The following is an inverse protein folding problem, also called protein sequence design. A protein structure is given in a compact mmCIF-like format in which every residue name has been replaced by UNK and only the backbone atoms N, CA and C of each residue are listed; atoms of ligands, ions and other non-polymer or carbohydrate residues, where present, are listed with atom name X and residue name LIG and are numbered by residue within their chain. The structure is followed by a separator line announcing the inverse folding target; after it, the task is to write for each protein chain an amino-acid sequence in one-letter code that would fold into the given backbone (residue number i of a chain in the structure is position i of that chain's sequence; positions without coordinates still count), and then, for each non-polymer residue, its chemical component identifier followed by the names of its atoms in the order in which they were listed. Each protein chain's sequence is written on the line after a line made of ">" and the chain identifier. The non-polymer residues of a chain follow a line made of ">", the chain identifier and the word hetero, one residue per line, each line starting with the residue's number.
data_IF_435697761730
#
_entry.id   IF_435697761730
#
_cell.length_a   1.000
_cell.length_b   1.000
_cell.length_c   1.000
_cell.angle_alpha   90.00
_cell.angle_beta   90.00
_cell.angle_gamma   90.00
#
_symmetry.space_group_name_H-M   'P 1'
#
loop_
_entity.id
_entity.type
_entity.pdbx_description
1 polymer ?
#
# COMPACT_ATOMS: atom_id res chain seq x y z
N UNK A 1 60.97 20.59 -60.74
CA UNK A 1 60.91 19.93 -59.65
C UNK A 1 59.99 20.09 -58.52
N UNK A 2 59.01 18.94 -58.73
CA UNK A 2 57.94 19.27 -58.03
C UNK A 2 57.84 18.62 -56.56
N UNK A 3 57.71 20.19 -55.34
CA UNK A 3 57.69 18.98 -54.05
C UNK A 3 55.94 18.69 -53.98
N UNK A 4 55.75 16.98 -53.15
CA UNK A 4 54.41 17.13 -53.05
C UNK A 4 53.98 17.46 -51.41
N UNK A 5 53.70 18.26 -51.23
CA UNK A 5 52.54 18.20 -49.64
C UNK A 5 51.96 17.46 -49.74
N UNK A 6 52.13 16.35 -48.62
CA UNK A 6 50.55 15.03 -48.11
C UNK A 6 50.08 16.42 -47.06
N UNK A 7 49.41 16.34 -47.01
CA UNK A 7 48.08 16.67 -46.22
C UNK A 7 47.79 15.61 -44.83
N UNK A 8 48.25 15.07 -44.20
CA UNK A 8 47.69 14.19 -43.37
C UNK A 8 46.09 14.92 -42.68
N UNK A 9 45.24 14.33 -42.54
CA UNK A 9 44.06 15.06 -42.35
C UNK A 9 43.77 13.92 -41.21
N UNK A 10 43.78 14.97 -39.95
CA UNK A 10 43.61 13.87 -38.21
C UNK A 10 41.78 13.93 -38.57
N UNK A 11 41.18 13.06 -38.81
CA UNK A 11 40.32 12.88 -38.23
C UNK A 11 40.29 12.42 -36.62
N UNK A 12 39.47 13.77 -35.88
CA UNK A 12 39.80 13.81 -34.50
C UNK A 12 37.68 12.96 -34.34
N UNK A 13 37.91 11.95 -33.56
CA UNK A 13 36.52 11.07 -33.42
C UNK A 13 36.29 11.27 -31.82
N UNK A 14 35.70 12.60 -32.10
CA UNK A 14 35.06 12.63 -30.59
C UNK A 14 33.71 11.73 -30.64
N UNK A 15 33.86 10.96 -29.41
CA UNK A 15 33.33 10.04 -28.63
C UNK A 15 32.24 10.20 -27.96
N UNK A 16 31.49 11.15 -28.68
CA UNK A 16 30.66 11.22 -27.52
C UNK A 16 29.84 10.35 -26.40
N UNK A 17 30.12 10.05 -24.97
CA UNK A 17 30.11 9.58 -24.09
C UNK A 17 28.54 10.30 -23.83
N UNK A 18 27.61 10.21 -24.27
CA UNK A 18 26.34 9.98 -23.70
C UNK A 18 26.24 8.67 -22.35
N UNK A 19 26.72 9.10 -21.82
CA UNK A 19 26.63 8.96 -20.01
C UNK A 19 24.94 8.39 -19.98
N UNK A 20 24.46 7.18 -20.33
CA UNK A 20 23.27 6.78 -19.68
C UNK A 20 23.12 6.75 -18.40
N UNK A 21 22.53 7.95 -17.78
CA UNK A 21 22.31 7.97 -16.06
C UNK A 21 20.95 6.88 -15.77
N UNK A 22 21.54 5.49 -15.61
CA UNK A 22 21.00 4.74 -15.07
C UNK A 22 20.13 4.78 -13.83
N UNK A 23 19.09 5.78 -13.99
CA UNK A 23 18.65 5.77 -13.02
C UNK A 23 18.28 4.60 -12.12
N UNK A 24 18.96 3.53 -11.48
CA UNK A 24 18.76 3.40 -10.36
C UNK A 24 17.19 2.88 -9.56
N UNK A 25 16.33 2.08 -10.10
CA UNK A 25 15.20 2.31 -10.07
C UNK A 25 14.79 2.33 -8.50
N UNK A 26 14.80 3.23 -8.06
CA UNK A 26 14.78 3.15 -6.03
C UNK A 26 13.54 2.68 -5.87
N UNK A 27 13.35 1.70 -5.11
CA UNK A 27 12.49 1.33 -3.94
C UNK A 27 12.06 2.13 -3.33
N UNK A 28 10.45 2.18 -2.79
CA UNK A 28 9.83 3.51 -1.57
C UNK A 28 9.23 2.28 -1.39
N UNK A 29 8.61 2.22 -0.24
CA UNK A 29 8.02 1.98 1.17
C UNK A 29 6.72 3.49 1.85
N UNK A 30 5.72 2.56 1.85
CA UNK A 30 4.39 3.18 2.99
C UNK A 30 3.87 2.36 3.36
N UNK A 31 3.55 2.38 4.48
CA UNK A 31 2.67 1.34 5.11
C UNK A 31 1.22 2.19 5.75
N UNK A 32 0.57 1.43 5.30
CA UNK A 32 -1.04 1.92 5.71
C UNK A 32 -1.89 0.89 6.45
N UNK A 33 -3.21 1.61 7.05
CA UNK A 33 -3.91 0.85 7.40
C UNK A 33 -5.19 1.06 7.34
N UNK A 34 -5.62 -0.60 6.90
CA UNK A 34 -7.50 0.08 5.88
C UNK A 34 -8.42 -1.13 6.69
N UNK A 35 -8.46 -1.77 8.01
CA UNK A 35 -8.77 -3.00 8.26
C UNK A 35 -8.41 -4.04 7.88
N UNK A 36 -9.31 -5.07 7.83
CA UNK A 36 -8.28 -6.43 7.14
C UNK A 36 -7.53 -6.34 6.40
N UNK A 37 -5.85 -6.59 6.95
CA UNK A 37 -5.12 -6.87 6.12
C UNK A 37 -4.79 -7.66 4.66
N UNK A 38 -5.65 -8.72 4.82
CA UNK A 38 -5.74 -9.67 3.32
C UNK A 38 -6.47 -8.95 2.25
N UNK A 39 -7.60 -7.63 2.88
CA UNK A 39 -8.05 -6.60 1.81
C UNK A 39 -7.46 -5.66 1.33
N UNK A 40 -6.32 -4.95 2.22
CA UNK A 40 -5.50 -3.89 1.59
C UNK A 40 -4.67 -4.49 0.51
N UNK A 41 -3.78 -6.09 1.20
CA UNK A 41 -2.63 -6.64 0.69
C UNK A 41 -3.12 -7.01 -0.90
N UNK A 42 -3.94 -7.52 -1.07
CA UNK A 42 -5.00 -8.02 -2.48
C UNK A 42 -5.16 -6.63 -3.44
N UNK A 43 -5.77 -5.51 -2.86
CA UNK A 43 -5.83 -4.52 -3.17
C UNK A 43 -4.27 -3.83 -4.07
N UNK A 44 -3.43 -3.33 -3.41
CA UNK A 44 -2.28 -2.97 -3.71
C UNK A 44 -1.15 -4.12 -4.59
N UNK A 45 -1.11 -5.86 -3.99
CA UNK A 45 -0.14 -6.26 -4.75
C UNK A 45 -0.58 -6.33 -6.59
N UNK A 46 -2.03 -6.09 -6.55
CA UNK A 46 -1.87 -5.94 -8.30
C UNK A 46 -1.61 -4.66 -9.20
N UNK A 47 -1.14 -3.97 -8.44
CA UNK A 47 -0.89 -2.29 -8.97
C UNK A 47 0.14 -2.27 -10.13
N UNK A 48 -0.09 -2.26 -11.35
CA UNK A 48 1.54 -1.46 -12.00
C UNK A 48 2.23 -0.52 -10.85
N UNK A 49 3.73 -1.39 -10.75
CA UNK A 49 4.56 -0.33 -9.89
C UNK A 49 4.37 -0.52 -8.32
N UNK A 50 3.31 -1.11 -7.74
CA UNK A 50 3.60 -2.01 -6.40
C UNK A 50 4.50 -3.30 -6.87
N UNK A 51 5.45 -3.39 -6.06
CA UNK A 51 6.65 -4.24 -6.21
C UNK A 51 6.24 -5.82 -5.18
N UNK A 52 5.81 -5.20 -3.89
CA UNK A 52 5.22 -6.27 -2.48
C UNK A 52 3.99 -5.26 -1.89
N UNK A 53 3.40 -5.91 -1.49
CA UNK A 53 2.25 -5.43 -0.10
C UNK A 53 2.85 -6.67 0.66
N UNK A 54 2.78 -6.23 1.99
CA UNK A 54 3.57 -7.18 2.97
C UNK A 54 2.13 -6.90 3.67
N UNK A 55 1.47 -8.22 4.47
CA UNK A 55 0.85 -7.81 5.77
C UNK A 55 1.56 -7.74 6.75
N UNK A 56 1.33 -7.22 8.06
CA UNK A 56 1.91 -7.49 9.47
C UNK A 56 1.15 -6.26 10.16
N UNK A 57 1.74 -5.91 11.21
CA UNK A 57 1.47 -4.88 12.29
C UNK A 57 2.45 -3.72 12.94
N UNK A 58 1.94 -2.45 13.27
CA UNK A 58 2.67 -1.51 13.47
C UNK A 58 1.39 -0.36 14.30
N UNK A 59 1.87 0.23 15.07
CA UNK A 59 1.29 1.66 15.59
C UNK A 59 1.26 1.47 17.27
N UNK A 60 1.39 -0.19 17.97
CA UNK A 60 1.10 -0.57 19.31
C UNK A 60 2.71 -0.73 19.89
N UNK A 61 2.78 -0.58 20.75
CA UNK A 61 3.40 -0.84 21.80
C UNK A 61 4.25 -2.76 22.58
N UNK A 62 3.67 -3.66 22.11
CA UNK A 62 3.60 -4.85 22.36
C UNK A 62 4.85 -5.17 21.36
N UNK A 63 5.84 -6.10 21.58
CA UNK A 63 7.07 -6.57 21.00
C UNK A 63 6.98 -7.72 20.45
N UNK A 64 6.77 -8.03 18.86
CA UNK A 64 7.21 -9.12 18.29
C UNK A 64 4.98 -10.01 18.62
N UNK A 65 4.39 -9.06 17.79
CA UNK A 65 2.68 -9.18 18.33
C UNK A 65 2.16 -10.36 17.61
N UNK A 66 1.52 -11.31 17.89
CA UNK A 66 1.20 -12.42 17.29
C UNK A 66 -0.48 -12.14 16.55
N UNK A 67 -0.77 -12.46 15.90
CA UNK A 67 -2.23 -12.45 14.92
C UNK A 67 -2.89 -12.22 16.68
N UNK A 68 -2.92 -13.55 17.36
CA UNK A 68 -3.65 -13.57 18.33
C UNK A 68 -4.16 -12.36 19.21
N UNK A 69 -2.95 -12.41 19.54
CA UNK A 69 -2.77 -10.76 20.70
C UNK A 69 -3.11 -9.68 19.88
N UNK A 70 -3.12 -8.97 18.63
CA UNK A 70 -3.84 -8.16 18.27
C UNK A 70 -5.06 -7.92 17.87
N UNK A 71 -5.80 -8.95 17.05
CA UNK A 71 -6.71 -9.02 17.62
C UNK A 71 -8.25 -9.48 18.89
N UNK A 72 -7.42 -9.64 19.61
CA UNK A 72 -8.23 -9.38 21.11
C UNK A 72 -7.91 -8.28 21.45
N UNK A 73 -7.00 -7.08 21.29
CA UNK A 73 -7.01 -5.53 21.86
C UNK A 73 -6.08 -5.80 22.63
N UNK A 74 -5.64 -4.32 22.82
CA UNK A 74 -5.27 -3.67 24.06
C UNK A 74 -3.47 -3.76 23.64
N UNK A 75 -2.54 -4.57 22.53
CA UNK A 75 -1.87 -4.17 22.29
C UNK A 75 -1.27 -2.87 21.57
N UNK A 76 -2.58 -2.05 21.44
CA UNK A 76 -2.43 -1.03 20.18
C UNK A 76 -1.79 -0.96 18.48
N UNK A 77 -1.58 -2.35 18.45
CA UNK A 77 -1.30 -2.16 16.77
C UNK A 77 -2.36 -2.28 16.11
N UNK A 78 -2.37 -1.96 14.70
CA UNK A 78 -2.98 -1.89 13.59
C UNK A 78 -2.55 -3.06 12.78
N UNK A 79 -3.46 -3.80 12.51
CA UNK A 79 -3.39 -4.79 11.12
C UNK A 79 -2.83 -3.84 9.89
N UNK A 80 -1.79 -3.74 9.36
CA UNK A 80 -1.12 -2.85 8.46
C UNK A 80 -0.72 -3.39 7.30
N UNK A 81 -0.64 -3.16 6.14
CA UNK A 81 0.10 -3.51 4.99
C UNK A 81 1.63 -2.20 4.86
N UNK A 82 3.00 -2.59 4.18
CA UNK A 82 3.87 -2.36 3.73
C UNK A 82 4.19 -2.73 2.47
N UNK A 83 3.54 -1.19 1.80
CA UNK A 83 3.71 -1.20 0.20
C UNK A 83 5.15 -0.78 -0.72
N UNK A 84 5.72 -1.94 -0.97
CA UNK A 84 6.88 -1.76 -2.03
C UNK A 84 6.90 -0.76 -3.41
N UNK A 85 7.05 -0.01 -3.70
CA UNK A 85 6.57 0.58 -5.04
C UNK A 85 7.60 1.29 -5.84
N UNK A 86 8.04 1.00 -7.08
CA UNK A 86 8.83 1.85 -7.97
C UNK A 86 8.10 3.43 -8.26
N UNK A 87 8.39 4.55 -7.58
CA UNK A 87 8.25 5.72 -7.56
C UNK A 87 8.47 6.47 -8.77
N UNK A 88 8.99 5.37 -10.11
CA UNK A 88 9.51 6.27 -11.56
C UNK A 88 7.22 5.69 -12.01
N UNK A 89 7.33 4.47 -11.60
CA UNK A 89 5.67 4.09 -12.26
C UNK A 89 4.83 4.44 -11.85
N UNK A 90 4.53 4.35 -10.04
CA UNK A 90 3.57 4.90 -9.05
C UNK A 90 4.35 5.77 -8.00
N UNK A 91 3.72 6.94 -8.15
CA UNK A 91 4.09 8.04 -6.97
C UNK A 91 3.62 7.43 -5.60
N UNK A 92 4.07 7.91 -4.94
CA UNK A 92 3.28 8.15 -3.09
C UNK A 92 2.54 9.04 -3.44
N UNK A 93 1.92 9.89 -4.05
CA UNK A 93 0.85 10.51 -3.68
C UNK A 93 -0.63 9.61 -4.63
N UNK A 94 0.02 9.06 -6.11
CA UNK A 94 -1.02 7.93 -6.17
C UNK A 94 -1.41 7.00 -5.42
N UNK A 95 -0.46 6.41 -4.89
CA UNK A 95 -0.87 5.37 -3.41
C UNK A 95 -1.55 5.93 -2.61
N UNK A 96 -1.40 7.22 -2.15
CA UNK A 96 -2.15 7.33 -1.12
C UNK A 96 -3.43 8.30 -1.40
N UNK A 97 -3.69 8.91 -2.67
CA UNK A 97 -5.27 9.05 -3.43
C UNK A 97 -5.81 7.50 -3.46
N UNK A 98 -5.33 6.60 -3.62
CA UNK A 98 -5.95 4.70 -3.89
C UNK A 98 -6.32 4.78 -2.99
N UNK A 99 -5.37 4.52 -1.22
CA UNK A 99 -5.41 3.93 -0.04
C UNK A 99 -6.72 4.67 0.35
N UNK A 100 -7.00 5.60 0.65
CA UNK A 100 -7.76 6.63 1.25
C UNK A 100 -9.52 6.27 0.38
N UNK A 101 -9.35 6.29 -1.12
CA UNK A 101 -10.61 5.59 -1.95
C UNK A 101 -10.99 3.91 -1.89
N UNK A 102 -10.22 3.45 -1.14
CA UNK A 102 -10.40 1.77 -0.95
C UNK A 102 -10.87 1.58 0.56
N UNK A 103 -10.98 2.34 0.86
CA UNK A 103 -11.35 2.42 2.68
C UNK A 103 -12.68 3.15 3.03
N UNK A 104 -12.92 3.04 4.16
CA UNK A 104 -14.29 3.88 4.72
C UNK A 104 -13.02 5.07 5.54
N UNK A 105 -12.84 6.27 5.27
CA UNK A 105 -12.35 6.58 5.57
C UNK A 105 -12.80 7.92 6.64
N UNK A 106 -14.14 7.65 7.08
CA UNK A 106 -15.53 8.49 7.66
C UNK A 106 -15.80 7.60 9.15
N UNK A 107 -14.74 6.37 9.08
CA UNK A 107 -15.12 5.45 10.37
C UNK A 107 -13.80 4.93 11.33
N UNK A 108 -14.04 6.16 12.81
CA UNK A 108 -12.88 5.63 13.58
C UNK A 108 -12.86 4.24 14.55
N UNK A 109 -13.55 3.09 14.51
CA UNK A 109 -14.00 2.23 15.24
C UNK A 109 -13.49 0.85 14.30
N UNK A 110 -13.76 1.15 13.36
CA UNK A 110 -12.58 0.08 12.34
C UNK A 110 -13.06 -0.30 10.93
N UNK A 111 -13.23 -0.87 10.09
CA UNK A 111 -13.67 -0.81 9.11
C UNK A 111 -14.66 -2.17 8.69
N UNK A 112 -15.87 -1.67 7.78
CA UNK A 112 -16.59 -2.91 7.30
C UNK A 112 -17.45 -3.53 8.54
N UNK A 113 -17.24 -4.52 8.51
CA UNK A 113 -17.83 -5.62 9.83
C UNK A 113 -16.64 -6.03 10.42
N UNK A 114 -15.23 -5.50 10.00
CA UNK A 114 -14.33 -5.66 11.33
C UNK A 114 -13.74 -4.70 11.91
N UNK A 115 -14.68 -4.68 13.40
CA UNK A 115 -14.54 -3.85 14.72
C UNK A 115 -12.94 -4.04 15.98
N UNK A 116 -12.90 -2.73 16.08
CA UNK A 116 -11.91 -2.68 17.24
C UNK A 116 -10.59 -1.73 16.82
N UNK A 117 -9.65 -1.50 17.77
CA UNK A 117 -8.81 -0.65 17.42
C UNK A 117 -7.50 -1.43 16.16
N UNK A 118 -7.19 -2.70 16.03
CA UNK A 118 -6.88 -3.17 15.41
C UNK A 118 -7.22 -2.72 13.61
N UNK A 119 -8.23 -2.50 13.19
CA UNK A 119 -9.08 -2.52 12.22
C UNK A 119 -9.43 -1.29 11.88
N UNK A 120 -9.19 -0.04 12.46
CA UNK A 120 -8.75 1.36 12.21
C UNK A 120 -8.31 1.82 11.03
N UNK A 121 -8.13 2.25 10.58
CA UNK A 121 -7.41 2.96 8.93
C UNK A 121 -6.56 3.99 9.91
N UNK A 122 -5.57 4.18 9.15
CA UNK A 122 -3.62 4.52 9.46
C UNK A 122 -2.98 4.75 8.54
N UNK A 123 -2.28 6.03 7.92
CA UNK A 123 -1.33 6.29 7.49
C UNK A 123 0.35 6.51 8.52
N UNK A 124 1.01 5.74 7.94
CA UNK A 124 2.72 5.26 8.86
C UNK A 124 3.10 6.22 7.87
N UNK A 125 3.92 7.28 8.36
CA UNK A 125 4.93 7.76 7.65
C UNK A 125 6.48 7.92 8.22
N UNK A 126 7.48 7.69 8.07
CA UNK A 126 9.10 7.42 8.26
C UNK A 126 9.63 8.70 8.12
N UNK A 127 8.90 9.82 7.65
CA UNK A 127 9.86 11.24 7.23
C UNK A 127 8.44 11.87 6.69
N UNK A 128 8.99 13.43 6.87
CA UNK A 128 8.52 14.51 6.36
C UNK A 128 7.88 14.45 4.99
N UNK A 129 8.80 14.13 4.15
CA UNK A 129 7.98 14.02 3.02
C UNK A 129 6.70 13.53 2.81
N UNK A 130 7.12 12.29 3.39
CA UNK A 130 5.76 11.36 3.90
C UNK A 130 4.60 11.95 4.48
N UNK A 131 4.96 12.63 6.00
CA UNK A 131 4.21 12.91 6.69
C UNK A 131 3.20 14.53 5.67
N UNK A 132 3.79 15.44 4.67
CA UNK A 132 3.58 16.00 4.09
C UNK A 132 2.60 15.63 2.99
N UNK A 133 2.99 14.73 2.35
CA UNK A 133 2.16 13.92 0.93
C UNK A 133 0.98 13.43 1.85
N UNK A 134 1.06 12.67 2.93
CA UNK A 134 -0.55 12.27 3.85
C UNK A 134 -1.08 13.12 4.02
N UNK A 135 -0.60 14.77 4.22
CA UNK A 135 -1.37 15.48 4.87
C UNK A 135 -2.12 16.06 3.45
N UNK A 136 -1.32 16.51 2.55
CA UNK A 136 -2.03 16.78 1.34
C UNK A 136 -3.10 15.92 0.61
N UNK A 137 -2.44 14.39 0.98
CA UNK A 137 -4.13 13.40 0.56
C UNK A 137 -5.19 13.47 1.30
N UNK A 138 -5.01 13.41 2.61
CA UNK A 138 -6.16 13.67 3.12
C UNK A 138 -6.99 15.08 3.01
N UNK A 139 -6.48 16.13 3.35
CA UNK A 139 -7.18 17.50 2.82
C UNK A 139 -7.71 17.03 1.47
N UNK A 140 -7.40 16.86 0.42
CA UNK A 140 -7.89 16.44 -1.31
C UNK A 140 -8.91 15.31 -0.80
N UNK A 141 -8.67 14.60 -0.24
CA UNK A 141 -9.87 13.68 0.39
C UNK A 141 -11.00 13.98 0.94
N UNK A 142 -11.01 15.04 2.24
CA UNK A 142 -11.71 16.00 2.95
C UNK A 142 -12.74 16.66 1.89
N UNK A 143 -12.16 17.65 0.88
CA UNK A 143 -12.74 18.52 0.36
C UNK A 143 -13.44 17.78 -1.45
N UNK A 144 -13.07 16.40 -1.63
CA UNK A 144 -13.77 15.48 -2.55
C UNK A 144 -14.98 15.09 -1.84
N UNK A 145 -14.79 14.86 -0.52
CA UNK A 145 -16.46 14.17 0.27
C UNK A 145 -17.21 15.55 1.28
N UNK A 146 -16.65 16.22 0.82
CA UNK A 146 -17.11 17.22 2.16
C UNK A 146 -17.21 16.61 3.29
N UNK A 147 -16.33 16.31 4.02
CA UNK A 147 -16.61 15.61 5.11
C UNK A 147 -15.17 15.18 5.79
N UNK A 148 -14.97 15.34 6.84
CA UNK A 148 -13.76 15.24 7.64
C UNK A 148 -13.33 13.47 8.09
N UNK A 149 -12.08 13.43 7.30
CA UNK A 149 -11.70 12.28 7.01
C UNK A 149 -11.12 11.87 8.93
N UNK A 150 -10.98 10.72 9.63
CA UNK A 150 -10.74 9.62 10.59
C UNK A 150 -9.37 9.83 10.69
N UNK A 151 -8.85 9.20 9.56
CA UNK A 151 -7.72 8.12 9.06
C UNK A 151 -6.35 9.54 9.50
N UNK A 152 -5.82 8.55 11.10
CA UNK A 152 -5.03 9.32 11.78
C UNK A 152 -3.34 9.74 10.76
N UNK A 153 -2.36 10.60 10.68
CA UNK A 153 -1.16 10.08 10.11
C UNK A 153 -0.30 10.18 11.60
N UNK A 154 0.64 8.63 11.71
CA UNK A 154 1.13 7.99 12.76
C UNK A 154 2.74 8.09 11.88
N UNK A 155 3.27 8.16 13.24
CA UNK A 155 5.24 8.30 12.74
C UNK A 155 5.52 6.38 12.88
N UNK A 156 5.58 6.20 11.90
CA UNK A 156 6.55 5.11 11.49
C UNK A 156 7.88 4.11 12.50
N UNK A 157 7.13 3.92 13.75
CA UNK A 157 8.18 3.23 14.62
C UNK A 157 8.81 2.03 14.59
N UNK A 158 7.78 1.39 14.01
CA UNK A 158 8.46 -0.57 13.87
C UNK A 158 7.31 -1.07 12.74
N UNK A 159 7.61 -1.61 12.03
CA UNK A 159 6.53 -2.35 11.56
C UNK A 159 7.14 -4.20 11.50
N UNK A 160 6.18 -4.95 12.08
CA UNK A 160 6.09 -6.24 12.32
C UNK A 160 5.45 -7.29 11.14
N UNK A 161 6.39 -7.76 10.28
CA UNK A 161 5.75 -8.99 9.21
C UNK A 161 4.54 -9.37 10.37
N UNK A 162 3.08 -10.06 9.69
CA UNK A 162 2.54 -11.03 9.69
C UNK A 162 3.06 -12.74 9.73
N UNK A 163 2.56 -13.54 10.24
CA UNK A 163 2.58 -15.09 9.90
C UNK A 163 2.99 -15.07 8.61
N UNK A 164 3.68 -16.07 8.29
CA UNK A 164 3.15 -16.58 6.78
C UNK A 164 2.03 -16.95 6.23
N UNK A 165 1.38 -17.39 6.97
CA UNK A 165 -0.08 -17.93 6.43
C UNK A 165 -1.24 -16.93 5.97
N UNK A 166 -0.64 -15.60 6.03
CA UNK A 166 -1.33 -14.27 6.90
C UNK A 166 -1.05 -14.05 4.75
N UNK A 167 0.27 -14.42 4.41
CA UNK A 167 0.84 -13.54 3.72
C UNK A 167 -0.08 -14.20 1.90
N UNK A 168 -0.30 -13.55 1.02
CA UNK A 168 -0.65 -14.16 -0.28
C UNK A 168 -2.39 -14.49 -0.02
N UNK A 169 -2.73 -14.03 1.28
CA UNK A 169 -4.44 -14.92 1.85
C UNK A 169 -5.14 -15.24 0.90
N UNK A 170 -5.16 -13.98 0.22
CA UNK A 170 -5.87 -13.78 -0.89
C UNK A 170 -5.95 -14.41 -2.63
N UNK A 171 -5.25 -15.33 -2.24
CA UNK A 171 -4.34 -15.79 -3.93
C UNK A 171 -3.98 -17.56 -3.43
N UNK A 172 -4.18 -18.16 -1.97
CA UNK A 172 -3.83 -19.12 -1.30
C UNK A 172 -4.43 -20.69 -1.37
N UNK A 173 -3.94 -21.21 -2.28
CA UNK A 173 -4.69 -22.67 -2.45
C UNK A 173 -4.82 -23.67 -1.60
N UNK A 174 -4.13 -23.26 0.09
CA UNK A 174 -4.29 -23.88 1.31
C UNK A 174 -5.86 -24.18 1.90
N UNK A 175 -6.65 -25.17 2.46
CA UNK A 175 -7.50 -25.33 2.85
C UNK A 175 -7.79 -24.97 4.05
N UNK A 176 -8.67 -23.77 4.43
CA UNK A 176 -8.90 -23.38 5.74
C UNK A 176 -10.83 -24.01 5.97
N UNK A 177 -10.82 -23.85 7.62
CA UNK A 177 -11.99 -23.81 8.24
C UNK A 177 -12.36 -22.75 8.29
N UNK A 178 -13.74 -22.59 7.42
CA UNK A 178 -14.47 -20.92 7.75
C UNK A 178 -16.09 -21.27 8.43
N UNK A 179 -16.68 -20.43 8.63
CA UNK A 179 -17.94 -20.01 8.68
C UNK A 179 -18.55 -20.60 7.85
N UNK A 180 -17.86 -20.70 6.87
CA UNK A 180 -18.44 -20.90 5.64
C UNK A 180 -18.44 -22.86 4.83
N UNK A 181 -17.95 -23.48 6.11
CA UNK A 181 -17.23 -24.55 5.86
C UNK A 181 -15.86 -24.52 5.36
N UNK A 182 -15.28 -25.83 5.01
CA UNK A 182 -14.03 -25.78 4.34
C UNK A 182 -13.76 -25.28 2.98
N UNK A 183 -12.92 -24.47 2.76
CA UNK A 183 -12.52 -23.50 1.64
C UNK A 183 -11.18 -23.24 1.63
N UNK A 184 -10.55 -23.19 0.06
CA UNK A 184 -9.76 -22.50 -0.25
C UNK A 184 -9.65 -21.52 0.56
N UNK A 185 -7.72 -20.84 0.42
CA UNK A 185 -7.88 -19.56 0.87
C UNK A 185 -8.66 -18.34 0.43
N UNK A 186 -7.99 -18.40 -1.03
CA UNK A 186 -8.41 -17.76 -2.12
C UNK A 186 -10.02 -17.57 -2.17
N UNK A 187 -11.04 -18.24 -1.90
CA UNK A 187 -12.51 -18.44 -2.01
C UNK A 187 -13.10 -18.00 -0.46
N UNK A 188 -12.10 -18.11 0.52
CA UNK A 188 -12.64 -17.56 2.18
C UNK A 188 -12.54 -16.26 1.71
N UNK A 189 -11.49 -15.72 1.31
CA UNK A 189 -11.06 -14.38 1.29
C UNK A 189 -12.25 -13.83 0.32
N UNK A 190 -12.27 -14.46 -0.75
CA UNK A 190 -14.01 -13.39 -1.35
C UNK A 190 -15.14 -13.49 -1.01
N UNK A 191 -15.32 -14.59 -0.15
CA UNK A 191 -16.62 -14.54 0.68
C UNK A 191 -16.92 -13.46 1.67
N UNK A 192 -15.52 -13.48 2.62
CA UNK A 192 -15.47 -12.92 3.49
C UNK A 192 -15.15 -11.57 2.80
N UNK A 193 -14.66 -10.85 2.16
CA UNK A 193 -14.98 -9.25 1.58
C UNK A 193 -16.20 -9.22 1.20
N UNK A 194 -16.60 -10.04 0.33
CA UNK A 194 -18.47 -9.80 -0.23
C UNK A 194 -19.30 -9.58 1.19
N UNK A 195 -19.35 -10.11 2.17
CA UNK A 195 -20.02 -10.14 3.17
C UNK A 195 -19.85 -9.57 3.91
N UNK A 196 -18.50 -8.62 4.16
CA UNK A 196 -18.70 -7.35 4.80
C UNK A 196 -18.75 -6.17 4.09
N UNK A 197 -19.15 -6.62 2.93
CA UNK A 197 -20.00 -5.34 2.08
C UNK A 197 -18.76 -4.71 1.44
N UNK A 198 -17.40 -4.33 1.74
CA UNK A 198 -16.45 -3.84 1.59
C UNK A 198 -16.97 -3.15 0.24
N UNK A 199 -16.52 -3.63 -1.06
CA UNK A 199 -16.93 -3.17 -2.40
C UNK A 199 -17.90 -1.87 -2.32
N UNK A 200 -19.41 -2.80 -1.53
CA UNK A 200 -20.49 -2.07 -1.51
C UNK A 200 -20.26 -0.16 -0.77
N UNK A 201 -19.88 -0.37 0.25
CA UNK A 201 -19.87 0.68 1.44
C UNK A 201 -18.49 1.68 0.54
N UNK A 202 -17.66 0.90 0.14
CA UNK A 202 -16.45 2.08 -0.47
C UNK A 202 -17.11 2.58 -2.24
N UNK A 203 -18.30 2.07 -2.62
CA UNK A 203 -18.96 2.55 -3.87
C UNK A 203 -19.70 4.12 -3.35
N UNK A 204 -20.56 3.90 -2.05
CA UNK A 204 -20.90 4.72 -1.39
C UNK A 204 -21.18 5.47 -0.90
N UNK A 205 -19.80 5.55 -0.39
CA UNK A 205 -19.00 7.20 0.03
C UNK A 205 -18.33 7.40 -1.05
N UNK A 206 -17.40 6.31 -1.96
CA UNK A 206 -16.51 6.81 -3.55
C UNK A 206 -16.90 7.77 -4.47
N UNK A 207 -18.21 6.72 -4.76
CA UNK A 207 -18.97 6.55 -5.77
C UNK A 207 -17.72 6.56 -7.04
N UNK A 208 -18.34 6.98 -8.20
CA UNK A 208 -17.20 7.21 -9.20
C UNK A 208 -15.25 7.02 -8.88
N UNK A 209 -15.21 7.61 -7.63
CA UNK A 209 -13.46 7.98 -7.35
C UNK A 209 -13.24 6.63 -6.88
N UNK A 210 -14.34 5.16 -6.72
CA UNK A 210 -13.75 4.29 -5.25
C UNK A 210 -13.09 3.51 -5.94
N UNK A 211 -11.93 2.91 -5.04
CA UNK A 211 -10.90 2.06 -5.86
C UNK A 211 -11.51 0.47 -5.56
N UNK A 212 -11.13 -0.56 -6.42
CA UNK A 212 -10.72 -2.18 -6.05
C UNK A 212 -12.34 -2.65 -5.90
N UNK A 213 -13.20 -1.93 -6.55
CA UNK A 213 -14.79 -2.04 -5.97
C UNK A 213 -15.45 -2.95 -6.91
N UNK A 214 -14.77 -3.75 -8.10
CA UNK A 214 -14.86 -4.43 -9.38
C UNK A 214 -15.17 -5.60 -8.75
#
# INVERSE_FOLDING_TARGET
>A
MLSRFLIKSVILFICSMFGQNMLLAGTDKIVVAGGCFWCVEADFEGLEGVKEAISGYTGGTSQNPTYKEVVQGGTGHYEAVEIEFDPAIITLDEILHIFLRSVDVTDDGGQFCDRGESYRTAIFTKNKIQDEKAKAAIEKAEQELDRKIVTPIIKLEKFYIAEDYHQDYYKGENFVLTRFGPRKQSNAYKLYRNSCRRNDTVKELWGSSAQFTE
#
